data_IF_399970732455
#
_entry.id   IF_399970732455
#
_cell.length_a   1.000
_cell.length_b   1.000
_cell.length_c   1.000
_cell.angle_alpha   90.00
_cell.angle_beta   90.00
_cell.angle_gamma   90.00
#
_symmetry.space_group_name_H-M   'P 1'
#
loop_
_entity.id
_entity.type
_entity.pdbx_description
1 polymer ?
#
# COMPACT_ATOMS: atom_id res chain seq x y z
N UNK A 1 9.68 13.06 -12.22
CA UNK A 1 8.88 12.56 -11.56
C UNK A 1 7.83 13.12 -10.78
N UNK A 2 6.46 13.78 -10.32
CA UNK A 2 5.77 14.34 -9.70
C UNK A 2 6.50 13.57 -8.57
N UNK A 3 6.44 14.63 -6.83
CA UNK A 3 6.99 14.34 -5.82
C UNK A 3 5.91 14.18 -5.40
N UNK A 4 5.42 12.52 -5.73
CA UNK A 4 4.15 11.34 -4.80
C UNK A 4 4.67 11.36 -3.26
N UNK A 5 4.73 12.96 -2.31
CA UNK A 5 5.06 12.77 -1.01
C UNK A 5 3.79 12.28 -0.45
N UNK A 6 2.33 11.76 -0.67
CA UNK A 6 1.16 11.31 -0.21
C UNK A 6 1.34 10.09 -0.06
N UNK A 7 2.18 9.46 -1.17
CA UNK A 7 2.01 7.77 -0.98
C UNK A 7 2.94 7.33 -0.18
N UNK A 8 4.30 8.28 -0.15
CA UNK A 8 5.55 7.37 0.80
C UNK A 8 4.98 7.72 2.21
N UNK A 9 4.03 8.91 2.58
CA UNK A 9 3.37 9.28 3.63
C UNK A 9 2.61 8.29 4.30
N UNK A 10 1.64 7.78 3.55
CA UNK A 10 0.82 6.39 3.20
C UNK A 10 1.74 5.15 3.55
N UNK A 11 2.53 5.60 3.07
CA UNK A 11 3.36 3.99 3.25
C UNK A 11 3.86 3.78 4.79
N UNK A 12 4.89 4.99 5.18
CA UNK A 12 5.29 5.01 6.66
C UNK A 12 4.35 5.00 7.82
N UNK A 13 2.86 5.80 7.17
CA UNK A 13 1.28 5.44 8.02
C UNK A 13 1.45 4.00 8.50
N UNK A 14 1.11 3.28 7.38
CA UNK A 14 0.57 1.77 7.13
C UNK A 14 1.81 0.87 7.72
N UNK A 15 3.29 1.40 7.92
CA UNK A 15 3.94 0.64 8.44
C UNK A 15 4.02 0.70 9.77
N UNK A 16 3.83 2.22 10.18
CA UNK A 16 3.45 1.80 11.93
C UNK A 16 2.10 1.35 12.70
N UNK A 17 0.89 1.54 11.73
CA UNK A 17 -0.41 1.24 11.66
C UNK A 17 -0.13 -0.36 11.77
N UNK A 18 1.01 -1.10 11.02
CA UNK A 18 1.01 -2.66 10.95
C UNK A 18 1.58 -3.10 12.35
N UNK A 19 2.24 -2.31 12.99
CA UNK A 19 3.00 -2.92 14.32
C UNK A 19 2.09 -3.61 15.43
N UNK A 20 0.48 -2.98 15.50
CA UNK A 20 -0.61 -3.21 16.30
C UNK A 20 0.12 -3.62 18.11
N UNK A 21 0.74 -2.42 18.31
CA UNK A 21 1.10 -2.60 19.52
C UNK A 21 -0.34 -1.92 20.18
N UNK A 22 -1.87 -1.38 19.97
CA UNK A 22 -2.77 -1.20 20.94
C UNK A 22 -3.74 -2.00 20.96
N UNK A 23 -4.01 -3.38 20.25
CA UNK A 23 -5.15 -4.49 20.08
C UNK A 23 -4.27 -5.51 20.57
N UNK A 24 -3.40 -5.81 20.82
CA UNK A 24 -2.76 -6.85 21.19
C UNK A 24 -3.40 -7.67 22.47
N UNK A 25 -3.61 -7.17 23.73
CA UNK A 25 -4.62 -7.62 24.54
C UNK A 25 -6.44 -7.37 24.71
N UNK A 26 -6.47 -7.21 23.09
CA UNK A 26 -7.99 -6.87 23.42
C UNK A 26 -8.50 -8.13 22.17
N UNK A 27 -9.48 -8.54 23.68
CA UNK A 27 -10.33 -10.00 23.06
C UNK A 27 -12.13 -9.61 23.12
N UNK A 28 -11.87 -8.05 22.48
CA UNK A 28 -13.66 -7.31 21.87
C UNK A 28 -13.70 -7.88 20.47
N UNK A 29 -15.20 -8.53 20.29
CA UNK A 29 -15.51 -9.42 19.14
C UNK A 29 -16.26 -8.12 18.32
N UNK A 30 -15.78 -7.64 17.16
CA UNK A 30 -16.38 -7.32 15.88
C UNK A 30 -17.54 -8.05 15.39
N UNK A 31 -18.92 -7.45 15.47
CA UNK A 31 -20.01 -8.05 15.13
C UNK A 31 -20.15 -9.91 15.52
N UNK A 32 -19.68 -9.79 17.04
CA UNK A 32 -20.23 -11.14 17.72
C UNK A 32 -19.44 -12.41 17.16
N UNK A 33 -18.74 -12.11 16.54
CA UNK A 33 -17.19 -13.16 16.06
C UNK A 33 -16.00 -13.07 15.55
N UNK A 34 -15.85 -11.64 14.87
CA UNK A 34 -14.55 -11.44 14.57
C UNK A 34 -13.60 -10.49 15.77
N UNK A 35 -12.86 -10.82 15.84
CA UNK A 35 -11.56 -10.67 16.92
C UNK A 35 -11.20 -9.07 16.52
N UNK A 36 -10.79 -8.26 17.15
CA UNK A 36 -10.58 -6.71 16.71
C UNK A 36 -9.61 -7.00 15.89
N UNK A 37 -8.28 -7.37 16.97
CA UNK A 37 -6.84 -7.25 16.47
C UNK A 37 -7.49 -7.97 14.49
N UNK A 38 -7.83 -8.68 14.39
CA UNK A 38 -8.11 -9.47 13.58
C UNK A 38 -8.69 -8.47 12.46
N UNK A 39 -9.89 -8.13 12.79
CA UNK A 39 -10.20 -6.96 11.89
C UNK A 39 -9.86 -5.73 11.58
N UNK A 40 -9.14 -5.50 12.20
CA UNK A 40 -7.87 -4.40 12.52
C UNK A 40 -6.91 -4.93 11.45
N UNK A 41 -6.13 -5.50 11.24
CA UNK A 41 -5.37 -5.82 10.27
C UNK A 41 -6.11 -6.79 8.63
N UNK A 42 -7.38 -7.13 8.77
CA UNK A 42 -7.85 -7.11 7.54
C UNK A 42 -8.40 -5.48 6.98
N UNK A 43 -8.84 -4.60 7.45
CA UNK A 43 -8.93 -2.92 7.19
C UNK A 43 -7.17 -2.65 6.78
N UNK A 44 -5.96 -3.02 7.34
CA UNK A 44 -5.09 -2.82 6.73
C UNK A 44 -4.53 -3.13 5.71
N UNK A 45 -4.74 -4.04 5.32
CA UNK A 45 -4.75 -5.48 4.20
C UNK A 45 -5.38 -4.10 2.91
N UNK A 46 -6.46 -4.01 3.00
CA UNK A 46 -7.37 -3.15 2.30
C UNK A 46 -7.01 -2.02 2.20
N UNK A 47 -6.09 -1.39 3.11
CA UNK A 47 -5.74 0.07 2.92
C UNK A 47 -4.41 -0.32 2.34
N UNK A 48 -3.55 -1.40 2.20
CA UNK A 48 -2.58 -1.47 1.25
C UNK A 48 -2.63 -1.59 0.27
N UNK A 49 -3.51 -2.55 -0.14
CA UNK A 49 -3.66 -2.95 -1.52
C UNK A 49 -3.99 -1.42 -2.29
N UNK A 50 -4.75 -0.60 -1.42
CA UNK A 50 -5.60 0.66 -2.01
C UNK A 50 -4.06 1.49 -2.15
N UNK A 51 -3.26 1.97 -1.27
CA UNK A 51 -2.43 2.59 -1.09
C UNK A 51 -1.26 1.54 -2.71
N UNK A 52 -1.61 0.64 -2.83
CA UNK A 52 -0.59 0.55 -4.09
C UNK A 52 -1.51 0.08 -5.18
N UNK A 53 -2.26 0.81 -5.81
CA UNK A 53 -3.33 1.27 -6.55
C UNK A 53 -3.09 2.45 -6.90
N UNK A 54 -2.73 3.50 -5.89
CA UNK A 54 -1.82 4.83 -5.82
C UNK A 54 -0.74 4.61 -6.49
N UNK A 55 -0.11 3.86 -6.08
CA UNK A 55 1.81 3.83 -5.95
C UNK A 55 1.42 3.54 -7.87
N UNK A 56 0.76 2.69 -8.21
CA UNK A 56 0.89 2.53 -9.91
C UNK A 56 0.51 4.07 -11.19
N UNK A 57 -0.53 4.26 -9.97
CA UNK A 57 -0.80 6.06 -10.74
C UNK A 57 0.13 7.40 -10.77
N UNK A 58 0.46 7.15 -9.46
CA UNK A 58 1.05 8.50 -9.15
C UNK A 58 2.68 8.07 -9.22
N UNK A 59 3.14 6.99 -9.30
CA UNK A 59 4.97 6.33 -8.60
C UNK A 59 5.35 5.79 -10.24
N UNK A 60 4.56 5.30 -11.00
CA UNK A 60 4.97 4.32 -11.69
C UNK A 60 5.01 5.78 -13.48
N UNK A 61 6.26 5.57 -13.77
CA UNK A 61 6.62 6.38 -15.00
C UNK A 61 5.66 6.02 -16.44
N UNK A 62 5.28 6.92 -16.48
CA UNK A 62 4.43 6.72 -17.79
C UNK A 62 5.09 6.93 -19.26
N UNK A 63 6.21 7.35 -19.29
CA UNK A 63 6.90 7.97 -20.21
C UNK A 63 7.90 6.84 -20.41
N UNK A 64 7.71 5.61 -20.73
CA UNK A 64 8.62 4.78 -21.03
C UNK A 64 9.04 5.40 -22.55
N UNK A 65 10.64 6.14 -22.45
CA UNK A 65 11.29 6.41 -23.70
C UNK A 65 11.31 4.79 -24.57
N UNK A 66 10.85 4.79 -25.84
CA UNK A 66 11.17 3.63 -26.40
C UNK A 66 12.25 2.53 -26.22
N UNK A 67 11.86 1.61 -25.88
CA UNK A 67 13.72 0.58 -25.51
C UNK A 67 14.28 0.98 -27.08
N UNK A 68 15.87 1.11 -26.73
CA UNK A 68 16.76 1.57 -28.00
C UNK A 68 15.98 0.56 -29.67
N UNK A 69 15.59 0.65 -30.46
CA UNK A 69 15.32 0.47 -31.73
C UNK A 69 16.75 -0.23 -31.76
N UNK A 70 16.76 -1.54 -32.10
CA UNK A 70 17.92 -2.46 -32.34
C UNK A 70 17.21 -2.03 -33.82
N UNK A 71 18.22 -1.28 -34.54
CA UNK A 71 18.56 -1.07 -35.87
C UNK A 71 19.14 -2.22 -36.70
N UNK A 72 18.25 -3.00 -36.83
CA UNK A 72 18.88 -3.75 -37.85
C UNK A 72 19.98 -3.36 -39.04
N UNK A 73 21.09 -2.91 -38.45
CA UNK A 73 21.86 -2.78 -39.79
C UNK A 73 22.63 -3.82 -40.83
N UNK A 74 21.62 -4.12 -41.19
CA UNK A 74 22.47 -5.30 -42.52
C UNK A 74 22.60 -4.16 -43.91
#
# INVERSE_FOLDING_TARGET
MKPAHGVWALILFLIIAHQDIWFWDDTTLVFGFLPVALAYHACISLAAAFTWYLATRFCWPSDQAPSAQGRDTA
#
